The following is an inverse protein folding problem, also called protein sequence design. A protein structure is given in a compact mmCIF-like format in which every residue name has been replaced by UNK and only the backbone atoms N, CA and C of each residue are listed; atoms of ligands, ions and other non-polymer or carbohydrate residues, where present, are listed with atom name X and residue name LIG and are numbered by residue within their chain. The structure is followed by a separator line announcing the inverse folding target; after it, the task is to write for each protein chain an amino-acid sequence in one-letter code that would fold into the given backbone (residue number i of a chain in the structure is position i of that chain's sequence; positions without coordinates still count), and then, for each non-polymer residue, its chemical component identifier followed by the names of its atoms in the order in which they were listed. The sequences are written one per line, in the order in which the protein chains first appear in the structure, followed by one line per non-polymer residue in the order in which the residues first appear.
data_IF_032599130455
#
_entry.id   IF_032599130455
#
_cell.length_a   1.000
_cell.length_b   1.000
_cell.length_c   1.000
_cell.angle_alpha   90.00
_cell.angle_beta   90.00
_cell.angle_gamma   90.00
#
_symmetry.space_group_name_H-M   'P 1'
#
loop_
_entity.id
_entity.type
_entity.pdbx_description
1 polymer ?
#
# COMPACT_ATOMS: atom_id res chain seq x y z
N UNK A 1 -7.01 -3.90 -14.72
CA UNK A 1 -6.86 -2.10 -14.62
C UNK A 1 -5.64 -2.15 -13.35
N UNK A 2 -5.17 -1.33 -13.56
CA UNK A 2 -4.18 -1.21 -12.49
C UNK A 2 -3.93 0.08 -11.57
N UNK A 3 -4.10 0.43 -10.21
CA UNK A 3 -4.21 0.92 -9.53
C UNK A 3 -3.19 1.39 -8.24
N UNK A 4 -3.19 1.99 -7.46
CA UNK A 4 -2.28 2.12 -5.86
C UNK A 4 -3.36 0.89 -4.87
N UNK A 5 -2.88 1.26 -3.98
CA UNK A 5 -3.65 0.91 -2.80
C UNK A 5 -4.00 1.75 -1.65
N UNK A 6 -4.98 1.50 -1.57
CA UNK A 6 -5.55 2.90 -0.11
C UNK A 6 -4.80 2.58 0.85
N UNK A 7 -4.85 3.51 1.84
CA UNK A 7 -4.21 3.48 3.61
C UNK A 7 -4.93 2.39 4.29
N UNK A 8 -6.53 2.22 3.90
CA UNK A 8 -7.34 1.07 4.46
C UNK A 8 -7.15 -0.07 4.30
N UNK A 9 -6.92 -0.44 2.82
CA UNK A 9 -6.78 -1.64 2.26
C UNK A 9 -5.49 -1.87 2.97
N UNK A 10 -4.45 -1.03 3.14
CA UNK A 10 -2.67 -1.46 3.86
C UNK A 10 -3.31 -1.75 5.18
N UNK A 11 -3.90 -1.28 6.30
CA UNK A 11 -5.05 -1.70 7.29
C UNK A 11 -4.87 -0.53 8.10
N UNK A 12 -4.71 0.73 7.94
CA UNK A 12 -4.81 1.91 8.87
C UNK A 12 -5.61 2.57 8.45
N UNK A 13 -6.83 2.91 9.75
CA UNK A 13 -8.01 3.27 9.85
C UNK A 13 -8.08 4.83 10.75
N UNK A 14 -9.06 5.04 10.84
CA UNK A 14 -9.07 6.71 11.31
C UNK A 14 -8.51 6.18 13.25
N UNK A 15 -8.75 5.41 13.90
CA UNK A 15 -7.92 4.75 15.18
C UNK A 15 -6.02 5.00 14.73
N UNK A 16 -5.61 4.79 13.49
CA UNK A 16 -4.13 5.61 13.67
C UNK A 16 -3.68 6.99 13.53
N UNK A 17 -4.64 7.34 12.41
CA UNK A 17 -4.95 8.94 11.93
C UNK A 17 -6.09 9.23 11.73
N UNK A 18 -6.76 10.35 12.66
CA UNK A 18 -8.13 11.11 12.28
C UNK A 18 -8.24 10.69 10.67
N UNK A 19 -6.97 11.54 9.64
CA UNK A 19 -7.39 11.84 8.11
C UNK A 19 -7.43 10.90 7.59
N UNK A 20 -7.38 9.62 8.06
CA UNK A 20 -7.06 8.58 6.70
C UNK A 20 -8.88 8.39 6.18
N UNK A 21 -9.12 8.54 5.25
CA UNK A 21 -10.23 8.25 4.99
C UNK A 21 -10.37 6.76 4.73
N UNK A 22 -11.86 6.24 4.84
CA UNK A 22 -11.92 4.62 4.56
C UNK A 22 -12.02 4.69 3.09
N UNK A 23 -11.45 3.85 2.33
CA UNK A 23 -11.48 3.40 0.61
C UNK A 23 -11.01 1.94 0.62
N UNK A 24 -11.83 1.19 0.32
CA UNK A 24 -11.86 -0.02 0.03
C UNK A 24 -11.93 -0.96 1.07
N UNK A 25 -11.48 -2.19 1.13
CA UNK A 25 -11.81 -3.16 2.17
C UNK A 25 -10.22 -3.46 2.45
N UNK A 26 -10.19 -3.58 3.53
CA UNK A 26 -8.35 -4.32 4.29
C UNK A 26 -8.29 -5.60 3.21
N UNK A 27 -7.29 -5.49 2.92
CA UNK A 27 -6.49 -6.55 2.24
C UNK A 27 -6.02 -7.63 3.49
N UNK A 28 -6.26 -8.95 3.32
CA UNK A 28 -6.27 -9.84 4.82
C UNK A 28 -4.74 -10.34 4.24
N UNK A 29 -3.52 -9.99 3.83
CA UNK A 29 -2.30 -9.81 3.63
C UNK A 29 -1.85 -8.91 4.74
N UNK A 30 -2.19 -8.03 5.09
CA UNK A 30 -1.73 -6.93 6.26
C UNK A 30 -2.44 -6.89 7.28
N UNK A 31 -1.94 -6.43 8.71
CA UNK A 31 -2.28 -6.68 9.67
C UNK A 31 -2.86 -5.15 9.83
N UNK A 32 -4.14 -4.59 10.52
CA UNK A 32 -4.17 -3.11 11.25
C UNK A 32 -3.17 -2.61 12.14
N UNK A 33 -3.54 -1.66 12.25
CA UNK A 33 -2.29 -0.67 13.32
C UNK A 33 -0.72 -0.70 12.39
N UNK A 34 -0.13 -0.07 13.83
CA UNK A 34 1.55 0.29 13.46
C UNK A 34 2.22 -0.60 14.48
N UNK A 35 2.52 -1.47 15.00
CA UNK A 35 3.09 -2.94 14.97
C UNK A 35 4.06 -2.81 14.52
N UNK A 36 5.40 -2.85 14.66
CA UNK A 36 6.27 -2.97 14.20
C UNK A 36 6.06 -4.82 13.25
N UNK A 37 5.35 -5.46 13.75
CA UNK A 37 5.02 -6.42 12.91
C UNK A 37 4.19 -6.10 12.02
N UNK A 38 3.18 -5.24 11.55
CA UNK A 38 2.10 -4.71 11.21
C UNK A 38 2.93 -4.23 9.84
N UNK A 39 3.50 -2.71 10.49
CA UNK A 39 4.50 -2.50 9.71
C UNK A 39 5.60 -2.85 8.34
N UNK A 40 6.18 -4.05 9.51
CA UNK A 40 6.82 -5.05 8.53
C UNK A 40 6.16 -5.08 6.88
N UNK A 41 4.90 -5.54 7.45
CA UNK A 41 4.54 -6.30 5.97
C UNK A 41 4.31 -5.38 4.84
N UNK A 42 4.03 -3.53 5.02
CA UNK A 42 3.93 -2.64 4.19
C UNK A 42 5.54 -2.34 3.60
N UNK A 43 6.47 -2.87 3.84
CA UNK A 43 7.59 -2.26 3.63
C UNK A 43 7.77 -2.88 1.99
N UNK A 44 8.28 -2.08 1.20
CA UNK A 44 8.78 -2.31 0.04
C UNK A 44 10.22 -1.98 -0.27
N UNK A 45 10.43 -2.33 -1.12
CA UNK A 45 11.66 -2.89 -1.96
C UNK A 45 12.10 -2.04 -3.55
N UNK A 46 12.93 -1.06 -3.55
CA UNK A 46 13.28 -0.85 -4.64
C UNK A 46 14.66 -0.78 -4.64
N UNK A 47 15.20 -1.74 -6.46
CA UNK A 47 16.57 -1.91 -6.23
C UNK A 47 17.41 -2.28 -4.96
N UNK A 48 16.67 -3.11 -4.07
CA UNK A 48 17.40 -4.11 -3.08
C UNK A 48 17.41 -2.98 -2.31
N UNK A 49 16.83 -1.87 -1.93
CA UNK A 49 16.77 -1.16 -0.37
C UNK A 49 15.18 -0.76 -0.29
N UNK A 50 14.90 -0.97 0.72
CA UNK A 50 13.71 -0.04 1.31
C UNK A 50 13.42 1.51 1.01
N UNK A 51 12.32 1.40 0.57
CA UNK A 51 11.44 2.67 -0.22
C UNK A 51 10.38 2.82 0.33
N UNK A 52 9.86 4.72 0.20
CA UNK A 52 8.51 5.09 0.34
C UNK A 52 7.90 4.79 -0.96
N UNK A 53 6.78 4.52 -0.75
CA UNK A 53 5.43 4.01 -1.65
C UNK A 53 4.33 5.01 -1.66
N UNK A 54 3.89 5.39 -2.87
CA UNK A 54 2.09 6.46 -2.47
C UNK A 54 1.30 5.73 -2.30
N UNK A 55 0.29 5.70 -1.49
CA UNK A 55 -1.15 5.68 -1.86
C UNK A 55 -1.81 6.42 -2.14
N UNK A 56 -2.67 5.79 -2.69
CA UNK A 56 -3.86 6.99 -3.26
C UNK A 56 -4.81 7.56 -2.58
N UNK A 57 -5.05 7.34 -0.97
CA UNK A 57 -5.65 7.87 -0.08
C UNK A 57 -4.97 9.83 -0.09
N UNK A 58 -5.93 10.54 -0.48
CA UNK A 58 -5.72 11.79 0.36
C UNK A 58 -5.57 11.91 1.97
N UNK A 59 -5.15 13.26 2.53
CA UNK A 59 -5.78 13.54 3.53
C UNK A 59 -6.44 14.00 3.51
N UNK A 60 -7.45 13.77 4.80
CA UNK A 60 -8.63 14.52 4.48
C UNK A 60 -8.73 15.68 5.45
N UNK A 61 -7.81 16.24 5.91
CA UNK A 61 -7.52 17.56 6.70
C UNK A 61 -6.63 18.59 5.89
N UNK A 62 -5.60 18.15 4.84
CA UNK A 62 -4.91 18.76 4.37
C UNK A 62 -5.39 18.76 2.71
N UNK A 63 -5.73 19.73 2.15
CA UNK A 63 -5.47 19.57 0.61
C UNK A 63 -3.80 19.85 -0.48
N UNK A 64 -4.34 18.81 -1.09
CA UNK A 64 -2.59 19.03 -1.90
C UNK A 64 -1.47 17.83 -1.32
N UNK A 65 -2.00 16.98 -0.14
CA UNK A 65 -1.10 15.83 0.59
C UNK A 65 -1.84 14.58 0.71
N UNK A 66 -0.92 13.83 0.36
CA UNK A 66 -1.39 11.89 -0.57
C UNK A 66 -1.02 11.33 0.72
N UNK A 67 -1.85 10.48 1.14
CA UNK A 67 -0.79 9.69 2.38
C UNK A 67 0.49 8.45 1.48
N UNK A 68 1.43 8.17 2.04
CA UNK A 68 2.45 7.20 1.30
C UNK A 68 2.65 6.10 2.85
N UNK A 69 3.38 5.06 2.13
CA UNK A 69 4.40 4.40 3.24
C UNK A 69 5.92 4.51 3.14
N UNK A 70 6.38 4.55 4.48
CA UNK A 70 8.41 4.89 4.65
C UNK A 70 8.46 3.93 4.38
N UNK A 71 9.75 3.86 4.47
CA UNK A 71 10.76 2.90 4.26
C UNK A 71 11.03 1.79 5.67
N UNK A 72 10.46 2.10 6.53
CA UNK A 72 9.68 1.46 7.98
C UNK A 72 8.23 0.57 8.27
N UNK A 73 7.52 1.48 6.87
CA UNK A 73 6.51 0.51 7.00
C UNK A 73 5.23 1.44 7.27
N UNK A 74 5.86 2.25 7.93
CA UNK A 74 5.01 3.46 8.91
C UNK A 74 4.35 4.27 7.78
N UNK A 75 3.23 5.18 8.11
CA UNK A 75 2.91 6.42 7.10
C UNK A 75 2.90 7.69 7.33
N UNK A 76 2.99 8.01 6.60
CA UNK A 76 2.99 9.83 6.15
C UNK A 76 2.25 10.65 5.24
N UNK A 77 2.39 11.64 5.15
CA UNK A 77 1.58 12.77 3.93
C UNK A 77 2.44 13.53 3.64
N UNK A 78 2.57 13.51 2.21
CA UNK A 78 3.09 14.57 1.63
C UNK A 78 2.67 15.03 0.48
N UNK A 79 3.30 16.21 0.11
CA UNK A 79 2.51 17.33 -0.81
C UNK A 79 2.66 16.26 -2.45
N UNK A 80 2.09 16.36 -3.10
CA UNK A 80 2.07 15.60 -4.53
C UNK A 80 2.94 15.74 -4.96
N UNK A 81 4.03 16.50 -5.07
CA UNK A 81 4.92 17.20 -5.55
C UNK A 81 6.38 16.26 -5.60
N UNK A 82 6.38 16.03 -4.43
CA UNK A 82 7.18 15.23 -3.96
C UNK A 82 7.43 13.60 -4.72
N UNK A 83 8.84 12.90 -5.07
CA UNK A 83 9.29 11.61 -5.63
C UNK A 83 9.01 10.69 -4.58
N UNK A 84 8.08 9.54 -4.77
CA UNK A 84 8.36 8.64 -3.99
C UNK A 84 8.14 6.93 -5.35
N UNK A 85 8.04 5.79 -4.69
CA UNK A 85 8.06 4.77 -5.96
C UNK A 85 6.40 4.56 -5.59
N UNK A 86 6.24 3.98 -6.97
CA UNK A 86 4.89 3.27 -7.16
C UNK A 86 5.06 1.86 -7.07
N UNK A 87 3.77 1.71 -6.06
CA UNK A 87 3.24 0.04 -5.76
C UNK A 87 2.04 -0.62 -6.53
N UNK A 88 2.54 -0.73 -7.62
CA UNK A 88 0.78 -1.09 -8.48
C UNK A 88 0.30 -2.53 -7.88
N UNK A 89 -1.06 -2.51 -7.81
CA UNK A 89 -1.79 -3.33 -7.43
C UNK A 89 -2.96 -3.42 -8.77
N UNK A 90 -3.36 -4.41 -8.67
CA UNK A 90 -4.03 -5.10 -10.08
C UNK A 90 -5.31 -6.52 -9.36
N UNK A 91 -6.29 -6.50 -10.00
CA UNK A 91 -7.03 -7.64 -9.70
C UNK A 91 -6.98 -8.52 -10.46
N UNK A 92 -6.53 -10.01 -10.26
CA UNK A 92 -6.32 -11.35 -11.07
C UNK A 92 -7.84 -12.07 -10.60
N UNK A 93 -8.41 -12.97 -11.90
CA UNK A 93 -9.12 -13.74 -12.00
C UNK A 93 -8.92 -14.94 -10.61
N UNK A 94 -10.01 -15.51 -10.18
CA UNK A 94 -9.42 -16.66 -8.76
C UNK A 94 -8.77 -17.88 -9.48
N UNK A 95 -9.20 -18.03 -10.81
CA UNK A 95 -8.06 -18.98 -11.55
C UNK A 95 -6.91 -18.95 -12.41
N UNK A 96 -6.21 -18.04 -11.86
CA UNK A 96 -5.13 -17.34 -12.08
C UNK A 96 -3.55 -18.07 -11.85
N UNK A 97 -2.94 -18.30 -12.86
CA UNK A 97 -1.94 -19.80 -12.28
C UNK A 97 -0.38 -18.46 -12.39
N UNK A 98 0.55 -19.10 -11.06
CA UNK A 98 1.06 -18.61 -10.80
C UNK A 98 2.82 -19.67 -10.69
N UNK A 99 3.70 -19.57 -11.17
CA UNK A 99 5.15 -20.24 -11.05
C UNK A 99 5.31 -19.87 -9.60
N UNK A 100 5.17 -20.84 -8.73
CA UNK A 100 5.70 -20.69 -7.39
C UNK A 100 7.04 -20.26 -6.60
N UNK A 101 7.81 -20.52 -7.88
CA UNK A 101 9.48 -20.35 -7.66
C UNK A 101 9.72 -18.67 -7.86
N UNK A 102 9.37 -18.60 -9.44
CA UNK A 102 9.54 -17.09 -10.12
C UNK A 102 8.73 -15.79 -9.25
N UNK A 103 7.42 -16.25 -9.38
CA UNK A 103 6.20 -15.62 -8.82
C UNK A 103 5.44 -14.71 -10.30
N UNK A 104 5.68 -15.22 -10.93
CA UNK A 104 5.45 -14.94 -12.24
C UNK A 104 4.12 -15.23 -12.82
N UNK A 105 3.17 -14.60 -13.38
CA UNK A 105 1.31 -15.16 -14.01
C UNK A 105 1.98 -16.15 -14.96
N UNK A 106 1.95 -17.46 -14.57
CA UNK A 106 1.67 -18.00 -15.66
C UNK A 106 0.46 -18.00 -16.90
N UNK A 107 -0.80 -17.64 -16.28
CA UNK A 107 -1.83 -17.81 -17.40
C UNK A 107 -3.02 -17.99 -16.59
N UNK A 108 -4.67 -17.96 -17.12
CA UNK A 108 -5.54 -18.25 -16.17
C UNK A 108 -5.90 -19.59 -16.70
N UNK A 109 -6.57 -20.50 -15.71
CA UNK A 109 -7.17 -21.86 -15.79
C UNK A 109 -7.70 -21.97 -16.87
#
# INVERSE_FOLDING_TARGET
KIFLLSGYEVGWTTSDDSDFPVDGAKLDYFTSGTTTSANNKRIAYLNGSAAFWWLRSPSTDNDGRVWFVRSDGDYGDYATSDSDGIRPALVLPSNALFDKTTMLLKGVA
#
